data_IF_032086071406
#
_entry.id   IF_032086071406
#
_cell.length_a   1.000
_cell.length_b   1.000
_cell.length_c   1.000
_cell.angle_alpha   90.00
_cell.angle_beta   90.00
_cell.angle_gamma   90.00
#
_symmetry.space_group_name_H-M   'P 1'
#
loop_
_entity.id
_entity.type
_entity.pdbx_description
1 polymer ?
#
# COMPACT_ATOMS: atom_id res chain seq x y z
N UNK A 1 28.67 19.59 -11.85
CA UNK A 1 29.77 18.50 -11.34
C UNK A 1 31.17 18.92 -11.31
N UNK A 2 31.40 19.61 -12.80
CA UNK A 2 32.60 20.72 -12.97
C UNK A 2 33.26 20.80 -11.76
N UNK A 3 33.27 21.11 -10.19
CA UNK A 3 33.32 21.58 -9.62
C UNK A 3 34.30 20.55 -8.33
N UNK A 4 34.29 19.03 -9.17
CA UNK A 4 34.66 17.69 -8.30
C UNK A 4 36.04 17.55 -8.64
N UNK A 5 36.82 18.18 -9.57
CA UNK A 5 38.17 18.15 -9.62
C UNK A 5 38.81 19.42 -8.48
N UNK A 6 38.59 20.07 -8.48
CA UNK A 6 38.56 20.90 -7.13
C UNK A 6 38.32 20.72 -6.11
N UNK A 7 37.56 19.97 -5.39
CA UNK A 7 37.04 19.13 -4.29
C UNK A 7 37.99 18.37 -3.71
N UNK A 8 38.37 17.51 -5.11
CA UNK A 8 39.66 16.81 -4.70
C UNK A 8 41.06 16.76 -4.28
N UNK A 9 41.31 18.02 -5.06
CA UNK A 9 41.93 18.64 -4.91
C UNK A 9 42.48 19.37 -3.54
N UNK A 10 41.96 20.08 -2.26
CA UNK A 10 41.05 20.22 -1.15
C UNK A 10 41.41 19.07 -0.41
N UNK A 11 41.04 17.83 -0.77
CA UNK A 11 41.71 16.80 0.02
C UNK A 11 42.87 15.85 -0.22
N UNK A 12 43.95 16.64 -0.82
CA UNK A 12 45.37 16.55 -1.62
C UNK A 12 45.13 15.12 -2.45
N UNK A 13 44.25 14.68 -3.04
CA UNK A 13 44.26 14.02 -4.14
C UNK A 13 44.12 14.62 -5.76
N UNK A 14 45.34 14.07 -6.34
CA UNK A 14 45.65 15.19 -7.86
C UNK A 14 44.50 14.51 -8.56
N UNK A 15 43.20 15.00 -9.03
CA UNK A 15 42.39 14.55 -9.85
C UNK A 15 42.87 15.67 -11.34
N UNK A 16 42.98 15.00 -12.86
CA UNK A 16 42.82 15.76 -14.31
C UNK A 16 41.83 15.70 -14.73
N UNK A 17 40.79 16.59 -15.01
CA UNK A 17 39.98 16.47 -15.85
C UNK A 17 40.39 15.34 -17.63
N UNK A 18 39.84 14.37 -17.37
CA UNK A 18 39.92 13.17 -18.59
C UNK A 18 39.22 13.87 -19.75
N UNK A 19 40.37 13.87 -20.83
CA UNK A 19 38.98 14.12 -22.62
C UNK A 19 38.48 13.05 -22.61
N UNK A 20 37.38 12.90 -22.89
CA UNK A 20 36.82 11.74 -23.42
C UNK A 20 36.46 12.46 -24.71
N UNK A 21 37.14 11.37 -25.74
CA UNK A 21 36.51 11.71 -27.13
C UNK A 21 35.09 10.69 -27.16
N UNK A 22 33.86 12.06 -28.04
CA UNK A 22 32.92 11.50 -28.23
C UNK A 22 32.58 10.43 -28.77
N UNK A 23 32.60 9.00 -27.93
CA UNK A 23 32.17 7.70 -28.30
C UNK A 23 31.33 7.61 -29.27
N UNK A 24 31.59 7.20 -30.93
CA UNK A 24 30.49 7.70 -31.87
C UNK A 24 30.12 6.06 -32.05
N UNK A 25 29.44 5.96 -30.83
CA UNK A 25 28.60 4.59 -31.14
C UNK A 25 27.86 4.45 -29.83
N UNK A 26 27.66 5.61 -29.05
CA UNK A 26 27.13 5.59 -27.74
C UNK A 26 25.62 5.47 -28.21
N UNK A 27 24.85 6.02 -28.91
CA UNK A 27 23.49 5.97 -29.48
C UNK A 27 23.25 4.60 -29.95
N UNK A 28 23.87 4.04 -30.82
CA UNK A 28 23.92 2.66 -31.24
C UNK A 28 23.71 1.47 -29.95
N UNK A 29 24.50 1.85 -29.01
CA UNK A 29 24.13 0.74 -27.83
C UNK A 29 22.81 0.85 -26.82
N UNK A 30 22.49 2.54 -26.65
CA UNK A 30 21.55 2.46 -26.09
C UNK A 30 19.90 2.11 -27.01
N UNK A 31 20.58 2.48 -28.44
CA UNK A 31 18.94 1.74 -29.04
C UNK A 31 19.26 0.37 -29.08
N UNK A 32 20.29 -0.28 -29.15
CA UNK A 32 20.55 -1.64 -29.05
C UNK A 32 19.69 -2.34 -27.57
N UNK A 33 20.09 -1.91 -26.61
CA UNK A 33 19.59 -2.21 -25.19
C UNK A 33 17.91 -1.65 -25.16
N UNK A 34 17.34 -0.95 -25.75
CA UNK A 34 16.17 -0.45 -25.92
C UNK A 34 15.37 -1.39 -26.77
N UNK A 35 15.71 -1.64 -28.10
CA UNK A 35 15.56 -3.24 -28.85
C UNK A 35 15.28 -4.45 -28.26
N UNK A 36 16.09 -4.26 -27.46
CA UNK A 36 16.20 -5.50 -25.93
C UNK A 36 15.46 -5.55 -25.17
N UNK A 37 14.96 -4.55 -24.13
CA UNK A 37 13.55 -4.41 -23.53
C UNK A 37 12.34 -4.63 -23.91
N UNK A 38 12.22 -3.86 -25.13
CA UNK A 38 11.08 -4.33 -26.39
C UNK A 38 10.79 -6.23 -26.51
N UNK A 39 11.82 -6.70 -26.80
CA UNK A 39 11.86 -8.22 -26.62
C UNK A 39 12.19 -9.33 -25.57
N UNK A 40 12.01 -9.05 -24.15
CA UNK A 40 12.32 -9.53 -23.09
C UNK A 40 12.28 -8.65 -21.95
N UNK A 41 10.56 -9.00 -20.96
CA UNK A 41 10.49 -8.21 -19.80
C UNK A 41 11.33 -8.02 -18.98
N UNK A 42 12.43 -9.41 -18.70
CA UNK A 42 13.32 -9.47 -17.92
C UNK A 42 14.28 -8.14 -18.04
N UNK A 43 14.85 -8.06 -18.96
CA UNK A 43 16.02 -6.58 -19.83
C UNK A 43 15.20 -5.11 -19.01
N UNK A 44 13.96 -5.58 -19.69
CA UNK A 44 13.27 -4.13 -19.43
C UNK A 44 13.13 -4.23 -17.79
N UNK A 45 12.77 -4.78 -17.08
CA UNK A 45 12.33 -5.02 -15.73
C UNK A 45 13.95 -4.54 -14.93
N UNK A 46 14.89 -5.04 -15.32
CA UNK A 46 16.73 -4.74 -14.77
C UNK A 46 16.72 -3.90 -14.91
N UNK A 47 16.58 -2.96 -16.07
CA UNK A 47 16.28 -1.20 -16.88
C UNK A 47 15.98 -0.62 -15.64
N UNK A 48 14.78 -1.25 -15.74
CA UNK A 48 14.15 -0.36 -14.58
C UNK A 48 14.94 -0.29 -13.32
N UNK A 49 15.34 -1.34 -12.60
CA UNK A 49 15.44 -1.33 -11.47
C UNK A 49 17.16 -0.53 -11.13
N UNK A 50 17.94 -0.97 -12.50
CA UNK A 50 19.44 -0.31 -12.27
C UNK A 50 19.24 1.25 -12.47
N UNK A 51 18.24 1.84 -12.88
CA UNK A 51 18.01 3.43 -13.00
C UNK A 51 17.34 3.62 -11.72
N UNK A 52 16.29 2.96 -11.12
CA UNK A 52 15.78 3.32 -9.10
C UNK A 52 17.04 3.00 -8.58
N UNK A 53 17.80 2.48 -8.52
CA UNK A 53 18.72 2.17 -7.82
C UNK A 53 20.38 2.82 -8.08
N UNK A 54 20.39 3.37 -9.15
CA UNK A 54 21.11 4.93 -9.29
C UNK A 54 20.94 6.00 -9.12
N UNK A 55 19.44 6.30 -9.46
CA UNK A 55 18.97 7.72 -8.60
C UNK A 55 18.83 7.33 -7.56
N UNK A 56 18.74 6.86 -6.26
CA UNK A 56 18.62 6.61 -5.16
C UNK A 56 20.24 6.83 -4.46
N UNK A 57 21.00 6.05 -5.10
CA UNK A 57 22.72 6.45 -4.87
C UNK A 57 23.00 7.47 -4.94
N UNK A 58 21.97 8.45 -6.38
CA UNK A 58 22.74 9.77 -6.68
C UNK A 58 22.00 10.86 -5.30
N UNK A 59 21.36 10.29 -5.15
CA UNK A 59 20.49 11.43 -3.93
C UNK A 59 21.05 11.09 -2.18
N UNK A 60 21.44 9.91 -2.19
CA UNK A 60 22.00 9.66 -0.99
C UNK A 60 23.64 9.54 -0.53
N UNK A 61 24.14 10.23 -1.88
CA UNK A 61 25.57 10.74 -1.86
C UNK A 61 25.75 11.83 -0.78
N UNK A 62 27.28 11.72 -0.34
CA UNK A 62 27.45 13.20 0.45
C UNK A 62 28.05 14.24 0.43
N UNK A 63 28.33 14.42 -1.53
CA UNK A 63 28.63 15.87 -1.96
C UNK A 63 27.18 16.26 -3.12
N UNK A 64 26.37 16.21 -1.78
CA UNK A 64 25.21 17.16 -2.24
C UNK A 64 25.02 18.82 -3.28
N UNK A 65 26.08 19.60 -2.81
CA UNK A 65 26.57 20.67 -3.83
C UNK A 65 27.38 20.49 -4.93
N UNK A 66 27.65 19.56 -5.08
CA UNK A 66 28.58 19.18 -6.15
C UNK A 66 27.87 18.79 -7.21
N UNK A 67 27.30 17.68 -6.89
CA UNK A 67 26.02 16.53 -7.86
C UNK A 67 24.87 17.14 -7.27
N UNK A 68 24.19 18.14 -7.71
CA UNK A 68 23.09 18.22 -7.44
C UNK A 68 22.09 17.43 -8.36
N UNK A 69 21.07 17.53 -7.60
CA UNK A 69 19.97 16.39 -8.37
C UNK A 69 18.83 17.29 -9.38
N UNK A 70 19.15 18.52 -9.18
CA UNK A 70 18.10 19.46 -10.20
C UNK A 70 18.75 19.37 -11.64
N UNK A 71 20.40 19.27 -11.60
CA UNK A 71 20.75 19.18 -13.03
C UNK A 71 21.45 18.41 -13.48
N UNK A 72 20.79 16.82 -12.91
CA UNK A 72 21.02 15.75 -13.56
C UNK A 72 19.88 15.83 -14.51
N UNK A 73 20.34 15.52 -15.92
CA UNK A 73 20.09 15.27 -17.13
C UNK A 73 18.96 13.76 -16.81
N UNK A 74 17.77 13.27 -16.35
CA UNK A 74 17.01 12.70 -16.34
C UNK A 74 17.14 11.59 -17.37
N UNK A 75 16.49 12.35 -18.56
CA UNK A 75 15.54 11.43 -19.80
C UNK A 75 16.88 10.98 -20.66
N UNK A 76 18.21 11.62 -20.71
CA UNK A 76 19.30 11.32 -21.39
C UNK A 76 19.67 10.07 -20.70
N UNK A 77 19.71 9.93 -19.12
CA UNK A 77 20.01 8.68 -18.13
C UNK A 77 18.97 7.78 -19.06
N UNK A 78 17.74 8.02 -18.61
CA UNK A 78 16.44 6.96 -18.72
C UNK A 78 16.83 6.06 -20.10
N UNK A 79 17.37 6.97 -21.74
CA UNK A 79 17.94 6.55 -22.76
C UNK A 79 18.62 5.42 -22.55
N UNK A 80 19.64 5.82 -21.85
CA UNK A 80 21.23 4.98 -21.36
C UNK A 80 20.82 3.71 -20.54
N UNK A 81 19.69 3.34 -19.63
CA UNK A 81 19.00 2.31 -19.18
C UNK A 81 18.57 1.86 -20.53
N UNK A 82 18.16 2.02 -21.41
CA UNK A 82 17.06 1.40 -22.44
C UNK A 82 15.57 1.38 -21.84
N UNK A 83 15.25 2.54 -20.99
CA UNK A 83 13.66 2.48 -20.19
C UNK A 83 12.62 3.00 -21.62
N UNK A 84 12.01 1.93 -21.82
CA UNK A 84 10.83 1.90 -22.77
C UNK A 84 9.79 3.29 -21.63
N UNK A 85 9.77 3.29 -20.45
CA UNK A 85 8.90 4.04 -19.48
C UNK A 85 9.53 4.29 -18.20
N UNK A 86 8.98 5.67 -18.06
CA UNK A 86 9.52 6.13 -16.59
C UNK A 86 8.43 5.40 -15.88
N UNK A 87 9.68 5.29 -14.45
CA UNK A 87 8.77 4.53 -13.11
C UNK A 87 8.25 5.58 -12.29
N UNK A 88 7.09 5.48 -11.79
CA UNK A 88 6.21 6.15 -11.58
C UNK A 88 7.00 6.68 -9.76
N UNK A 89 7.99 7.33 -9.68
CA UNK A 89 8.59 7.68 -8.25
C UNK A 89 8.82 8.83 -8.11
N UNK A 90 8.31 9.42 -6.84
CA UNK A 90 8.30 10.62 -6.06
C UNK A 90 9.22 11.20 -6.78
N UNK A 91 10.66 11.05 -6.66
CA UNK A 91 11.94 11.51 -7.68
C UNK A 91 11.67 12.43 -9.15
N UNK A 92 10.98 11.35 -10.01
CA UNK A 92 10.69 11.55 -11.16
C UNK A 92 9.15 12.58 -11.17
N UNK A 93 8.59 12.67 -10.23
CA UNK A 93 6.93 13.37 -10.09
C UNK A 93 7.63 15.11 -9.84
N UNK A 94 8.81 15.10 -8.83
CA UNK A 94 9.05 16.44 -8.61
C UNK A 94 10.16 17.06 -9.85
N UNK A 95 10.59 16.20 -10.49
CA UNK A 95 11.60 17.05 -11.50
C UNK A 95 10.33 17.65 -12.72
N UNK A 96 10.52 18.85 -12.88
CA UNK A 96 9.79 19.72 -13.73
C UNK A 96 10.23 19.55 -15.20
N UNK A 97 9.67 18.38 -16.05
CA UNK A 97 9.51 18.24 -16.85
C UNK A 97 11.13 17.53 -17.38
N UNK A 98 11.04 16.03 -17.53
CA UNK A 98 11.78 15.07 -18.18
C UNK A 98 12.54 15.71 -19.78
N UNK A 99 13.12 16.45 -20.18
CA UNK A 99 14.02 16.65 -21.02
C UNK A 99 14.43 15.20 -21.78
N UNK A 100 14.37 15.11 -23.01
CA UNK A 100 14.99 14.37 -23.92
C UNK A 100 14.64 12.90 -23.68
N UNK A 101 13.66 12.60 -23.16
CA UNK A 101 13.18 11.26 -23.20
C UNK A 101 11.84 10.46 -24.03
N UNK A 102 11.66 9.80 -24.88
CA UNK A 102 11.25 9.27 -25.71
C UNK A 102 10.32 8.10 -25.31
N UNK A 103 9.17 8.18 -24.57
CA UNK A 103 8.40 6.81 -24.38
C UNK A 103 7.95 6.00 -25.34
N UNK A 104 8.51 5.15 -25.21
CA UNK A 104 8.29 3.64 -26.44
C UNK A 104 6.55 3.55 -26.66
N UNK A 105 5.86 3.40 -28.10
CA UNK A 105 4.52 3.47 -27.93
C UNK A 105 3.93 2.07 -27.89
N UNK A 106 5.00 1.15 -27.15
CA UNK A 106 4.59 -0.49 -27.22
C UNK A 106 3.75 -0.91 -25.77
N UNK A 107 2.73 -1.56 -25.83
CA UNK A 107 1.89 -2.03 -24.75
C UNK A 107 3.09 -2.33 -23.67
N UNK A 108 3.58 -2.34 -22.75
CA UNK A 108 4.23 -2.94 -21.90
C UNK A 108 3.94 -4.20 -20.84
N UNK A 109 2.65 -4.18 -20.99
CA UNK A 109 2.00 -5.37 -20.18
C UNK A 109 2.01 -6.30 -20.94
N UNK A 110 2.22 -6.43 -22.67
CA UNK A 110 2.06 -7.14 -23.84
C UNK A 110 3.36 -8.18 -24.09
N UNK A 111 4.54 -7.36 -23.13
CA UNK A 111 5.86 -7.62 -23.29
C UNK A 111 6.19 -9.12 -22.75
N UNK A 112 6.66 -10.39 -23.20
CA UNK A 112 6.78 -11.39 -22.47
C UNK A 112 8.36 -11.76 -22.16
N UNK A 113 7.98 -12.39 -20.91
CA UNK A 113 9.58 -12.90 -20.35
C UNK A 113 9.72 -13.88 -21.63
N UNK A 114 11.77 -13.89 -21.91
CA UNK A 114 11.99 -14.79 -22.91
C UNK A 114 11.72 -15.79 -22.29
N UNK A 115 12.00 -16.36 -21.07
CA UNK A 115 12.11 -17.69 -20.05
C UNK A 115 10.70 -17.81 -20.10
N UNK A 116 10.27 -18.99 -20.75
CA UNK A 116 8.55 -19.67 -20.35
C UNK A 116 8.11 -20.45 -19.05
N UNK A 117 9.23 -20.49 -17.99
CA UNK A 117 9.04 -20.60 -16.51
C UNK A 117 8.85 -19.26 -15.62
N UNK A 118 9.72 -18.22 -16.03
CA UNK A 118 9.23 -17.07 -15.34
C UNK A 118 8.11 -16.71 -15.82
N UNK A 119 7.46 -16.96 -17.31
CA UNK A 119 6.43 -16.37 -18.31
C UNK A 119 5.28 -16.97 -17.21
N UNK A 120 5.22 -17.91 -16.82
CA UNK A 120 4.01 -19.32 -16.49
C UNK A 120 3.93 -18.86 -15.17
N UNK A 121 4.90 -18.45 -14.23
CA UNK A 121 4.93 -17.78 -13.03
C UNK A 121 3.93 -16.52 -13.35
N UNK A 122 4.82 -15.81 -13.79
CA UNK A 122 4.20 -14.56 -13.82
C UNK A 122 2.18 -14.73 -14.61
N UNK A 123 1.91 -15.10 -15.37
CA UNK A 123 0.57 -15.58 -15.63
C UNK A 123 0.05 -15.70 -14.34
N UNK A 124 0.30 -16.83 -13.49
CA UNK A 124 -0.15 -17.32 -12.39
C UNK A 124 -0.63 -16.28 -11.21
N UNK A 125 1.29 -15.31 -11.22
CA UNK A 125 0.39 -13.93 -10.19
C UNK A 125 -0.26 -12.99 -10.57
N UNK A 126 -0.17 -13.04 -11.70
CA UNK A 126 -1.08 -11.88 -12.20
C UNK A 126 -2.45 -12.25 -12.16
N UNK A 127 -3.25 -13.58 -12.42
CA UNK A 127 -4.63 -13.66 -11.97
C UNK A 127 -4.86 -14.16 -10.72
N UNK A 128 -3.58 -14.23 -10.05
CA UNK A 128 -4.02 -14.83 -8.08
C UNK A 128 -4.08 -13.02 -7.70
N UNK A 129 -3.50 -12.16 -8.12
CA UNK A 129 -3.93 -10.43 -8.14
C UNK A 129 -5.10 -9.98 -8.14
N UNK A 130 -5.56 -10.59 -9.78
CA UNK A 130 -6.70 -10.22 -10.04
C UNK A 130 -7.42 -10.16 -9.34
N UNK A 131 -7.67 -11.55 -8.93
CA UNK A 131 -8.49 -12.29 -8.25
C UNK A 131 -8.98 -11.76 -6.17
N UNK A 132 -7.16 -11.29 -5.84
CA UNK A 132 -7.20 -10.44 -4.68
C UNK A 132 -7.58 -9.28 -4.96
N UNK A 133 -7.11 -8.39 -5.89
CA UNK A 133 -7.68 -6.92 -6.04
C UNK A 133 -9.57 -6.44 -6.23
N UNK A 134 -10.08 -8.22 -6.44
CA UNK A 134 -11.47 -8.21 -6.98
C UNK A 134 -11.49 -8.29 -5.62
N UNK A 135 -11.48 -9.07 -5.00
CA UNK A 135 -12.00 -9.53 -3.69
C UNK A 135 -11.96 -8.33 -2.57
N UNK A 136 -10.70 -7.55 -2.34
CA UNK A 136 -10.02 -6.30 -1.72
C UNK A 136 -11.30 -4.99 -2.29
N UNK A 137 -11.97 -4.85 -3.34
CA UNK A 137 -12.67 -3.79 -4.10
C UNK A 137 -14.26 -3.97 -3.17
N UNK A 138 -14.45 -5.58 -3.40
CA UNK A 138 -16.02 -5.81 -3.38
C UNK A 138 -16.09 -5.81 -1.38
N UNK A 139 -14.88 -5.83 -0.83
CA UNK A 139 -14.62 -6.21 0.94
C UNK A 139 -14.40 -4.35 1.19
N UNK A 140 -13.69 -3.69 0.42
CA UNK A 140 -14.04 -2.27 0.76
C UNK A 140 -15.04 -1.23 -0.07
N UNK A 141 -15.71 -1.90 -0.39
CA UNK A 141 -17.42 -1.77 -0.85
C UNK A 141 -18.63 -1.68 0.06
N UNK A 142 -18.23 -2.86 0.72
CA UNK A 142 -19.10 -3.83 1.53
C UNK A 142 -19.03 -2.19 3.24
N UNK A 143 -17.44 -2.75 3.46
CA UNK A 143 -17.67 -1.60 4.12
C UNK A 143 -17.97 -0.23 4.07
N UNK A 144 -17.48 0.60 3.12
CA UNK A 144 -17.76 1.49 2.74
C UNK A 144 -19.50 1.89 2.83
N UNK A 145 -19.99 0.89 2.48
CA UNK A 145 -21.51 0.40 2.06
C UNK A 145 -22.07 0.47 3.93
N UNK A 146 -21.26 -0.20 4.56
CA UNK A 146 -22.03 -0.17 6.58
C UNK A 146 -21.96 0.91 6.81
N UNK A 147 -20.52 1.68 6.88
CA UNK A 147 -20.23 2.89 7.48
C UNK A 147 -21.42 3.67 6.65
N UNK A 148 -21.77 4.45 6.28
CA UNK A 148 -22.64 4.98 4.92
C UNK A 148 -24.15 4.52 5.71
N UNK A 149 -24.88 3.19 5.71
CA UNK A 149 -26.01 2.83 7.00
C UNK A 149 -25.75 3.16 8.43
N UNK A 150 -24.49 2.70 8.91
CA UNK A 150 -24.33 3.09 10.15
C UNK A 150 -24.70 4.80 10.18
N UNK A 151 -24.13 5.65 9.84
CA UNK A 151 -23.60 7.20 9.44
C UNK A 151 -25.48 7.63 9.89
N UNK A 152 -25.70 7.29 8.58
CA UNK A 152 -27.71 7.55 8.06
C UNK A 152 -28.17 6.92 9.19
N UNK A 153 -27.90 6.22 10.21
CA UNK A 153 -28.69 5.39 11.23
C UNK A 153 -28.78 6.62 12.75
N UNK A 154 -27.40 6.68 12.31
CA UNK A 154 -26.92 8.06 14.27
C UNK A 154 -27.61 9.25 13.19
N UNK A 155 -27.25 9.71 12.14
CA UNK A 155 -28.18 11.14 11.50
C UNK A 155 -29.74 11.06 12.02
N UNK A 156 -30.16 9.56 11.62
CA UNK A 156 -31.63 9.71 12.02
C UNK A 156 -32.10 9.97 13.43
N UNK A 157 -31.54 9.09 14.11
CA UNK A 157 -31.79 8.83 15.13
C UNK A 157 -31.60 10.28 16.20
N UNK A 158 -30.37 11.54 15.50
CA UNK A 158 -30.62 12.78 15.96
C UNK A 158 -31.65 13.74 15.00
N UNK A 159 -32.36 13.05 14.61
CA UNK A 159 -33.43 14.44 13.72
C UNK A 159 -34.51 13.88 14.24
N UNK A 160 -34.68 12.71 14.84
CA UNK A 160 -36.25 12.39 16.06
C UNK A 160 -36.86 13.89 16.66
N UNK A 161 -37.98 14.24 16.42
CA UNK A 161 -38.58 15.32 17.40
C UNK A 161 -38.67 14.71 18.86
N UNK A 162 -38.31 15.82 19.96
CA UNK A 162 -38.38 15.52 21.05
C UNK A 162 -40.01 14.50 21.15
N UNK A 163 -41.31 14.60 21.53
CA UNK A 163 -42.14 13.85 21.27
C UNK A 163 -41.79 12.03 20.72
N UNK A 164 -41.25 12.43 19.89
CA UNK A 164 -41.18 11.07 19.43
C UNK A 164 -39.77 10.20 19.95
N UNK A 165 -39.06 11.43 20.96
CA UNK A 165 -38.01 10.33 21.43
C UNK A 165 -38.27 9.82 22.96
N UNK A 166 -39.35 11.03 23.39
CA UNK A 166 -40.00 10.65 24.35
C UNK A 166 -40.68 9.04 24.07
N UNK A 167 -41.70 8.99 23.33
CA UNK A 167 -42.20 7.23 23.04
C UNK A 167 -41.57 6.58 22.40
N UNK A 168 -40.12 6.86 21.83
CA UNK A 168 -39.27 6.03 22.41
C UNK A 168 -38.76 5.21 23.20
N UNK A 169 -38.11 6.14 24.16
CA UNK A 169 -37.99 5.48 25.26
C UNK A 169 -39.05 5.17 26.15
N UNK A 170 -40.12 5.72 26.27
CA UNK A 170 -41.28 4.95 27.26
C UNK A 170 -41.58 3.64 26.35
N UNK A 171 -41.50 3.42 25.24
CA UNK A 171 -41.93 1.81 24.61
C UNK A 171 -40.43 1.27 25.35
N UNK A 172 -38.89 1.46 25.07
CA UNK A 172 -37.82 0.72 25.60
C UNK A 172 -38.20 0.11 26.80
N UNK A 173 -38.28 1.11 27.64
CA UNK A 173 -38.37 1.41 29.69
C UNK A 173 -39.71 0.12 29.31
N UNK A 174 -40.99 0.42 28.85
CA UNK A 174 -42.11 -0.97 28.33
C UNK A 174 -41.51 -2.38 28.41
N UNK A 175 -40.72 -2.11 27.29
CA UNK A 175 -39.86 -3.16 26.59
C UNK A 175 -39.02 -4.37 27.61
N UNK A 176 -38.45 -3.20 28.12
CA UNK A 176 -37.37 -3.66 29.34
C UNK A 176 -38.04 -4.03 30.65
N UNK A 177 -38.73 -3.37 31.23
CA UNK A 177 -39.68 -4.04 32.44
C UNK A 177 -40.40 -4.85 32.18
N UNK A 178 -41.01 -5.25 30.81
CA UNK A 178 -41.53 -6.73 30.52
C UNK A 178 -40.83 -8.03 30.62
N UNK A 179 -39.35 -7.51 30.45
CA UNK A 179 -38.67 -9.01 30.17
C UNK A 179 -38.06 -9.09 31.56
N UNK A 180 -37.73 -8.26 32.44
CA UNK A 180 -37.54 -7.96 33.71
C UNK A 180 -38.96 -8.94 34.57
N UNK A 181 -39.83 -8.47 34.61
CA UNK A 181 -41.06 -9.35 35.00
C UNK A 181 -41.46 -11.09 34.76
N UNK A 182 -41.08 -11.17 33.25
CA UNK A 182 -41.02 -12.66 32.38
C UNK A 182 -39.77 -13.55 33.45
N UNK A 183 -38.29 -12.63 33.83
CA UNK A 183 -37.46 -13.12 34.34
C UNK A 183 -38.16 -13.16 35.70
N UNK A 184 -38.34 -12.28 36.49
CA UNK A 184 -39.19 -12.40 38.07
C UNK A 184 -39.88 -13.58 38.14
N UNK A 185 -41.01 -13.62 37.27
CA UNK A 185 -42.17 -15.12 36.95
C UNK A 185 -41.54 -16.24 36.73
N UNK A 186 -40.00 -16.21 36.18
CA UNK A 186 -39.46 -17.76 35.76
C UNK A 186 -38.91 -17.75 37.35
N UNK A 187 -37.96 -16.77 38.32
CA UNK A 187 -37.48 -17.11 39.06
C UNK A 187 -38.43 -17.35 40.11
N UNK A 188 -39.46 -17.17 40.55
CA UNK A 188 -40.65 -17.40 41.34
C UNK A 188 -41.48 -18.77 41.08
N UNK A 189 -40.90 -19.65 39.87
CA UNK A 189 -41.65 -20.53 39.77
C UNK A 189 -40.25 -21.55 39.94
N UNK A 190 -38.78 -21.27 40.42
CA UNK A 190 -37.70 -21.82 40.50
C UNK A 190 -37.22 -22.63 38.98
N UNK A 191 -37.35 -21.61 37.84
CA UNK A 191 -37.39 -22.23 36.93
C UNK A 191 -36.01 -21.82 36.67
N UNK A 192 -35.22 -20.38 37.24
CA UNK A 192 -33.66 -19.88 36.81
C UNK A 192 -33.26 -19.80 38.58
N UNK A 193 -32.44 -19.60 38.54
CA UNK A 193 -31.18 -19.59 40.07
C UNK A 193 -31.75 -18.12 40.28
N UNK A 194 -31.56 -17.33 41.84
CA UNK A 194 -31.19 -16.03 41.78
C UNK A 194 -30.11 -15.41 41.32
N UNK A 195 -28.87 -16.40 41.15
CA UNK A 195 -27.80 -15.32 40.41
C UNK A 195 -27.58 -15.09 39.28
N UNK A 196 -28.64 -16.09 38.63
CA UNK A 196 -28.90 -16.53 37.23
C UNK A 196 -29.74 -15.06 36.65
N UNK A 197 -30.90 -14.75 37.36
CA UNK A 197 -31.78 -13.66 37.67
C UNK A 197 -30.49 -12.00 37.66
N UNK A 198 -29.64 -12.27 38.85
CA UNK A 198 -28.92 -11.41 38.83
C UNK A 198 -28.07 -10.68 37.75
N UNK A 199 -27.41 -11.41 37.25
CA UNK A 199 -26.46 -11.68 35.68
C UNK A 199 -27.59 -10.93 35.05
N UNK A 200 -28.84 -11.60 34.94
CA UNK A 200 -29.07 -11.45 33.50
C UNK A 200 -30.01 -10.23 33.48
N UNK A 201 -30.29 -9.11 34.76
CA UNK A 201 -31.16 -7.65 35.17
C UNK A 201 -29.98 -6.74 35.53
N UNK A 202 -28.22 -7.67 35.09
CA UNK A 202 -27.32 -6.93 35.56
C UNK A 202 -27.02 -5.86 36.88
N UNK A 203 -27.31 -6.73 38.23
CA UNK A 203 -27.76 -6.45 39.17
C UNK A 203 -25.96 -7.22 40.29
N UNK A 204 -25.20 -8.07 39.39
CA UNK A 204 -24.07 -8.99 39.38
C UNK A 204 -23.63 -8.75 37.82
N UNK A 205 -22.50 -8.46 38.54
CA UNK A 205 -21.55 -8.52 36.74
C UNK A 205 -20.83 -10.03 36.55
N UNK A 206 -20.76 -10.46 35.59
CA UNK A 206 -20.52 -11.90 35.60
C UNK A 206 -19.33 -12.48 36.13
N UNK A 207 -18.68 -12.96 36.63
CA UNK A 207 -17.49 -13.01 37.26
C UNK A 207 -16.59 -13.86 36.55
N UNK A 208 -17.22 -14.63 35.48
CA UNK A 208 -16.29 -15.54 34.38
C UNK A 208 -16.03 -14.41 33.43
N UNK A 209 -16.26 -13.58 33.22
CA UNK A 209 -15.79 -12.71 32.18
C UNK A 209 -14.35 -12.30 32.00
N UNK A 210 -14.30 -12.15 33.63
CA UNK A 210 -12.80 -11.74 33.79
C UNK A 210 -11.58 -12.15 33.76
N UNK A 211 -11.27 -13.27 33.59
CA UNK A 211 -10.28 -14.34 34.01
C UNK A 211 -9.36 -14.01 32.17
N UNK A 212 -8.09 -14.19 32.24
CA UNK A 212 -7.43 -13.96 31.60
C UNK A 212 -7.36 -15.62 30.42
N UNK A 213 -7.31 -16.13 29.61
CA UNK A 213 -7.16 -17.06 28.51
C UNK A 213 -5.85 -18.14 29.22
N UNK A 214 -6.13 -18.88 29.47
CA UNK A 214 -4.58 -19.76 30.08
C UNK A 214 -4.48 -20.70 29.23
N UNK A 215 -3.69 -20.26 27.83
CA UNK A 215 -3.00 -20.91 27.04
C UNK A 215 -2.58 -22.75 27.34
N UNK A 216 -3.19 -23.92 27.31
CA UNK A 216 -2.24 -25.28 27.54
C UNK A 216 -2.65 -26.13 26.54
N UNK A 217 -1.92 -25.96 25.37
CA UNK A 217 -1.67 -26.74 24.46
C UNK A 217 -0.39 -27.09 24.76
N UNK A 218 -0.46 -28.57 25.47
CA UNK A 218 0.84 -29.06 25.93
C UNK A 218 0.72 -30.16 26.63
N UNK A 219 0.31 -31.49 26.19
CA UNK A 219 1.03 -32.92 26.28
C UNK A 219 0.13 -33.97 25.54
N UNK A 220 1.06 -34.12 24.44
CA UNK A 220 0.63 -35.21 23.68
C UNK A 220 2.27 -35.97 24.05
N UNK A 221 2.21 -37.74 24.39
CA UNK A 221 3.41 -38.64 24.40
C UNK A 221 4.42 -38.46 25.20
#
# INVERSE_FOLDING_TARGET
EETYVEFMKLRKVSLKEGHLEPYGTAKDVCEGIRARAERDRDVMEKGARAFVSFIRGYKEHHCTFIFRFQDLELGSLANSFGLLRLPKMPEIKRARQIQNFTESAADIDAIPFRDKTREKQRQKAMKANAEKKAQEMEASAVQKRNEQKQKKAAANEKNVTGAKRQKMQSRKDEDEMETEYRLLKKLRRKEISEKEFDIATGMEEDSASILPKRNKNKKNK
#
